data_IF_399814933616
#
_entry.id   IF_399814933616
#
_cell.length_a   1.000
_cell.length_b   1.000
_cell.length_c   1.000
_cell.angle_alpha   90.00
_cell.angle_beta   90.00
_cell.angle_gamma   90.00
#
_symmetry.space_group_name_H-M   'P 1'
#
loop_
_entity.id
_entity.type
_entity.pdbx_description
1 polymer ?
#
# COMPACT_ATOMS: atom_id res chain seq x y z
N UNK A 1 13.82 -9.31 5.96
CA UNK A 1 12.62 -9.75 5.01
C UNK A 1 12.30 -8.54 4.78
N UNK A 2 11.19 -8.40 4.01
CA UNK A 2 11.14 -7.11 3.88
C UNK A 2 9.74 -7.15 3.58
N UNK A 3 8.12 -6.77 3.63
CA UNK A 3 7.36 -7.04 2.93
C UNK A 3 6.51 -5.66 2.47
N UNK A 4 6.26 -5.70 1.43
CA UNK A 4 5.53 -4.46 0.83
C UNK A 4 3.74 -4.77 0.76
N UNK A 5 3.39 -4.29 1.40
CA UNK A 5 1.45 -4.11 1.09
C UNK A 5 1.40 -3.16 0.40
N UNK A 6 0.78 -3.50 -0.89
CA UNK A 6 0.18 -2.67 -2.06
C UNK A 6 -1.48 -2.48 -2.03
N UNK A 7 -1.68 -1.97 -2.78
CA UNK A 7 -3.02 -2.02 -3.29
C UNK A 7 -4.27 -0.32 -3.20
N UNK A 8 -5.50 -0.62 -3.95
CA UNK A 8 -5.85 0.75 -3.94
C UNK A 8 -5.98 1.16 -2.67
N UNK A 9 -6.39 2.80 -2.64
CA UNK A 9 -6.94 3.54 -1.22
C UNK A 9 -8.30 2.57 -0.66
N UNK A 10 -8.69 2.48 0.72
CA UNK A 10 -9.26 1.92 1.47
C UNK A 10 -9.16 0.17 1.35
N UNK A 11 -8.43 -0.22 0.82
CA UNK A 11 -8.58 -1.73 0.60
C UNK A 11 -7.52 -2.37 2.50
N UNK A 12 -7.52 -1.53 3.31
CA UNK A 12 -7.16 -1.59 4.51
C UNK A 12 -5.77 -2.16 4.46
N UNK A 13 -4.60 -1.84 3.66
CA UNK A 13 -3.13 -1.79 4.04
C UNK A 13 -2.79 -1.20 5.09
N UNK A 14 -2.97 -0.34 5.92
CA UNK A 14 -2.54 -0.03 7.33
C UNK A 14 -2.94 -1.00 8.42
N UNK A 15 -4.20 -1.12 8.02
CA UNK A 15 -4.55 -2.13 9.51
C UNK A 15 -4.04 -3.85 8.90
N UNK A 16 -3.89 -4.32 7.85
CA UNK A 16 -2.83 -5.40 7.80
C UNK A 16 -1.51 -5.23 8.36
N UNK A 17 -0.60 -4.39 8.17
CA UNK A 17 0.69 -4.00 8.46
C UNK A 17 0.41 -3.82 10.16
N UNK A 18 -0.42 -3.66 10.61
CA UNK A 18 -1.04 -2.89 12.14
C UNK A 18 -0.91 -4.50 12.38
N UNK A 19 -2.01 -5.36 12.17
CA UNK A 19 -2.25 -6.56 12.33
C UNK A 19 -0.45 -7.90 12.38
N UNK A 20 -0.23 -7.40 11.19
CA UNK A 20 1.23 -7.99 11.12
C UNK A 20 2.59 -7.49 12.34
N UNK A 21 2.29 -6.33 12.54
CA UNK A 21 3.20 -5.26 13.62
C UNK A 21 2.70 -6.37 14.92
N UNK A 22 1.72 -6.94 15.38
CA UNK A 22 1.20 -7.27 16.41
C UNK A 22 1.30 -8.99 16.56
N UNK A 23 1.45 -9.67 15.26
CA UNK A 23 1.86 -10.75 15.15
C UNK A 23 3.36 -11.34 15.39
N UNK A 24 3.94 -10.94 13.98
CA UNK A 24 5.46 -10.65 14.11
C UNK A 24 6.68 -10.09 15.04
N UNK A 25 5.78 -8.78 15.15
CA UNK A 25 7.09 -7.46 15.55
C UNK A 25 7.65 -6.97 14.57
N UNK A 26 7.30 -7.12 13.42
CA UNK A 26 7.80 -6.23 12.05
C UNK A 26 7.17 -5.01 12.15
N UNK A 27 8.00 -3.74 12.37
CA UNK A 27 7.80 -2.58 12.22
C UNK A 27 7.41 -2.29 10.75
N UNK A 28 6.56 -1.39 10.94
CA UNK A 28 6.33 -0.69 9.37
C UNK A 28 6.31 0.85 9.35
N UNK A 29 6.48 1.00 7.61
CA UNK A 29 6.88 2.00 7.19
C UNK A 29 5.16 2.29 6.65
N UNK A 30 3.94 3.40 6.93
CA UNK A 30 3.74 4.23 6.45
C UNK A 30 4.03 5.24 4.94
N UNK A 31 3.57 4.41 3.50
CA UNK A 31 4.38 5.78 2.55
C UNK A 31 3.58 6.90 2.71
N UNK A 32 2.71 7.16 3.48
CA UNK A 32 1.46 8.14 3.52
C UNK A 32 2.49 8.91 4.66
N UNK A 33 2.57 8.49 5.83
CA UNK A 33 3.57 9.53 6.82
C UNK A 33 4.66 10.02 6.13
N UNK A 34 5.32 9.43 5.10
CA UNK A 34 6.78 9.64 4.57
C UNK A 34 6.48 11.00 3.70
N UNK A 35 5.64 10.65 2.74
CA UNK A 35 4.81 11.51 2.02
C UNK A 35 4.48 13.06 2.79
N UNK A 36 3.69 13.24 4.01
CA UNK A 36 3.59 14.00 4.85
C UNK A 36 4.22 14.88 5.25
N UNK A 37 5.47 13.79 5.91
CA UNK A 37 6.51 14.30 6.41
C UNK A 37 7.45 15.02 5.22
N UNK A 38 7.53 14.72 4.32
CA UNK A 38 8.49 15.63 3.18
C UNK A 38 7.61 16.91 2.41
N UNK A 39 6.44 16.60 2.33
CA UNK A 39 5.26 17.59 2.02
C UNK A 39 5.49 18.72 3.00
N UNK A 40 5.05 18.31 4.05
CA UNK A 40 4.78 19.48 5.48
C UNK A 40 6.40 20.45 5.41
N UNK A 41 7.85 19.51 5.66
CA UNK A 41 9.34 19.98 5.85
C UNK A 41 9.86 20.68 4.95
N UNK A 42 8.83 21.17 3.61
CA UNK A 42 9.47 21.86 2.84
C UNK A 42 9.99 21.24 1.59
N UNK A 43 10.46 19.85 1.57
CA UNK A 43 11.49 18.89 0.59
C UNK A 43 10.70 19.00 -0.90
N UNK A 44 9.54 19.16 -1.19
CA UNK A 44 8.70 19.14 -1.97
C UNK A 44 7.80 19.86 -2.65
N UNK A 45 7.84 20.27 -3.93
CA UNK A 45 6.50 21.26 -4.32
C UNK A 45 5.65 20.62 -4.46
N UNK A 46 5.10 19.05 -4.14
CA UNK A 46 4.42 18.35 -4.73
C UNK A 46 3.03 18.67 -2.97
N UNK A 47 2.58 18.21 -3.25
CA UNK A 47 0.62 18.29 -2.47
C UNK A 47 0.42 17.14 -2.29
N UNK A 48 -0.80 16.78 -1.20
CA UNK A 48 -1.39 15.99 -0.86
C UNK A 48 -2.35 14.79 -1.78
N UNK A 49 -2.67 16.08 -3.42
CA UNK A 49 -3.33 16.02 -4.50
C UNK A 49 -2.98 15.99 -5.36
N UNK A 50 -1.78 16.36 -5.37
CA UNK A 50 -0.70 16.36 -6.82
C UNK A 50 -0.98 14.77 -6.79
N UNK A 51 -0.80 14.54 -8.68
CA UNK A 51 -1.40 13.28 -9.50
C UNK A 51 -0.45 12.43 -8.88
N UNK A 52 -1.06 10.90 -8.66
CA UNK A 52 -0.67 9.74 -8.35
C UNK A 52 0.75 9.09 -8.61
N UNK A 53 0.54 9.19 -10.06
CA UNK A 53 2.28 8.99 -10.72
C UNK A 53 3.29 9.99 -10.28
N UNK A 54 2.91 11.01 -10.19
CA UNK A 54 4.02 12.40 -9.64
C UNK A 54 4.29 11.92 -8.21
N UNK A 55 3.33 12.00 -7.46
CA UNK A 55 3.65 11.33 -5.78
C UNK A 55 4.46 9.80 -6.15
N UNK A 56 4.47 8.87 -6.75
CA UNK A 56 4.96 7.53 -7.12
C UNK A 56 6.29 8.00 -7.46
N UNK A 57 6.58 8.59 -8.62
CA UNK A 57 7.80 8.84 -8.67
C UNK A 57 8.97 9.59 -8.13
N UNK A 58 8.38 10.53 -7.22
CA UNK A 58 8.83 10.90 -5.90
C UNK A 58 9.29 10.50 -4.95
N UNK A 59 8.23 9.34 -4.50
CA UNK A 59 8.54 8.74 -3.24
C UNK A 59 9.21 7.32 -3.79
N UNK A 60 8.76 6.61 -4.52
CA UNK A 60 9.94 5.31 -4.52
C UNK A 60 10.86 5.50 -4.82
N UNK A 61 11.37 6.17 -5.65
CA UNK A 61 13.30 6.15 -5.15
C UNK A 61 13.37 6.47 -4.33
N UNK A 62 13.00 7.18 -3.02
CA UNK A 62 13.34 7.35 -1.47
C UNK A 62 13.45 5.78 -0.88
N UNK A 63 12.20 5.44 -1.08
CA UNK A 63 11.30 3.69 -0.62
C UNK A 63 12.37 2.21 -0.68
N UNK A 64 12.53 2.66 -1.72
CA UNK A 64 13.67 1.50 -2.63
C UNK A 64 15.10 1.95 -2.14
N UNK A 65 15.47 2.91 -1.83
CA UNK A 65 17.12 2.72 -1.20
C UNK A 65 16.50 2.56 0.72
N UNK A 66 15.60 2.97 0.96
CA UNK A 66 15.76 3.05 2.39
C UNK A 66 15.52 1.29 2.36
N UNK A 67 14.69 0.11 1.39
CA UNK A 67 14.27 -1.05 1.83
C UNK A 67 15.75 -1.38 1.45
N UNK A 68 16.96 -1.60 0.60
CA UNK A 68 18.08 -1.88 0.11
C UNK A 68 18.77 -1.46 1.72
N UNK A 69 18.46 -0.34 2.24
CA UNK A 69 19.27 -0.57 3.24
C UNK A 69 18.78 -1.42 4.54
N UNK A 70 17.65 -1.41 4.72
CA UNK A 70 17.00 -2.84 5.67
C UNK A 70 17.31 -3.89 5.38
N UNK A 71 17.76 -4.41 4.26
CA UNK A 71 17.85 -5.83 3.83
C UNK A 71 19.67 -5.92 4.08
N UNK A 72 20.42 -4.68 3.84
CA UNK A 72 21.88 -4.64 4.27
C UNK A 72 22.28 -4.52 5.66
N UNK A 73 21.28 -4.32 6.45
CA UNK A 73 21.45 -4.31 7.84
C UNK A 73 20.24 -5.44 8.69
N UNK A 74 19.92 -6.38 8.25
CA UNK A 74 19.37 -7.80 8.09
C UNK A 74 18.34 -7.47 8.52
N UNK A 75 17.62 -6.36 8.51
CA UNK A 75 16.16 -6.19 9.47
C UNK A 75 15.21 -5.96 9.00
N UNK A 76 13.91 -6.35 9.36
CA UNK A 76 12.27 -7.01 9.13
C UNK A 76 12.22 -5.76 9.06
N UNK A 77 11.34 -5.24 7.74
CA UNK A 77 10.69 -3.84 7.67
C UNK A 77 9.27 -4.15 6.96
N UNK A 78 8.05 -3.65 6.82
CA UNK A 78 7.16 -3.83 6.86
C UNK A 78 6.81 -1.91 6.12
N UNK A 79 6.47 -2.23 4.43
CA UNK A 79 6.31 -1.16 3.87
C UNK A 79 4.78 -0.68 3.17
N UNK A 80 3.64 -0.27 3.24
CA UNK A 80 2.45 -0.04 3.02
C UNK A 80 2.74 0.90 2.14
N UNK A 81 1.31 1.09 1.36
CA UNK A 81 1.03 2.27 0.54
C UNK A 81 0.43 1.86 -1.37
N UNK A 82 -0.21 3.51 -1.42
CA UNK A 82 -0.56 2.89 -2.70
C UNK A 82 0.60 3.41 -3.53
N UNK A 83 2.22 4.02 -3.45
CA UNK A 83 2.55 4.41 -4.39
C UNK A 83 3.89 3.67 -4.13
N UNK A 84 3.82 2.46 -4.58
CA UNK A 84 4.55 1.13 -4.52
C UNK A 84 4.43 1.02 -6.19
N UNK A 85 5.23 1.11 -7.16
CA UNK A 85 4.73 0.49 -9.04
C UNK A 85 5.01 -0.79 -9.12
N UNK A 86 3.71 -1.29 -9.73
CA UNK A 86 3.52 -2.50 -10.75
C UNK A 86 4.76 -3.33 -10.74
N UNK A 87 5.59 -2.54 -11.26
CA UNK A 87 6.90 -3.15 -11.86
C UNK A 87 8.12 -2.75 -10.50
N UNK A 88 7.64 -2.76 -9.85
CA UNK A 88 8.80 -2.04 -8.43
C UNK A 88 9.86 -3.58 -8.42
N UNK A 89 10.05 -4.58 -9.38
CA UNK A 89 10.74 -5.81 -9.13
C UNK A 89 12.21 -5.38 -10.19
N UNK A 90 12.40 -4.25 -10.86
CA UNK A 90 12.85 -3.57 -11.91
C UNK A 90 14.13 -3.05 -11.30
N UNK A 91 13.69 -2.09 -10.29
CA UNK A 91 14.46 -1.56 -9.60
C UNK A 91 15.40 -2.34 -8.25
N UNK A 92 15.86 -3.57 -8.07
CA UNK A 92 16.49 -4.53 -7.14
C UNK A 92 16.96 -5.89 -8.45
N UNK A 93 18.16 -5.76 -8.14
CA UNK A 93 18.81 -7.28 -8.36
C UNK A 93 18.34 -8.75 -7.66
N UNK A 94 19.06 -9.51 -8.16
CA UNK A 94 17.92 -10.83 -7.77
C UNK A 94 18.41 -11.31 -5.98
N UNK A 95 19.50 -10.52 -5.76
CA UNK A 95 20.31 -10.55 -3.92
C UNK A 95 18.84 -9.90 -3.09
N UNK A 96 18.52 -8.68 -3.70
CA UNK A 96 17.46 -8.07 -2.76
C UNK A 96 16.08 -8.65 -3.08
N UNK A 97 15.65 -8.98 -4.54
CA UNK A 97 14.50 -9.61 -4.67
C UNK A 97 14.07 -11.03 -4.21
N UNK A 98 15.05 -11.78 -3.15
CA UNK A 98 15.12 -12.88 -2.37
C UNK A 98 14.42 -12.28 -1.39
N UNK A 99 15.04 -11.45 -0.66
CA UNK A 99 14.45 -11.10 0.68
C UNK A 99 13.31 -9.87 0.79
N UNK A 100 12.50 -9.76 -0.66
CA UNK A 100 11.65 -8.89 -0.63
C UNK A 100 9.90 -9.96 -0.78
N UNK A 101 8.98 -9.47 -0.18
CA UNK A 101 7.88 -10.30 -0.45
C UNK A 101 6.64 -9.18 -0.39
N UNK A 102 5.56 -9.54 -1.66
CA UNK A 102 4.91 -8.15 -2.51
C UNK A 102 3.68 -8.97 -2.19
N UNK A 103 2.59 -8.11 -1.77
CA UNK A 103 1.54 -8.63 -1.72
C UNK A 103 0.34 -7.07 -1.96
N UNK A 104 -0.59 -7.19 -2.97
CA UNK A 104 -1.64 -6.32 -3.18
C UNK A 104 -2.96 -6.50 -2.62
N UNK A 105 -3.42 -5.51 -2.24
CA UNK A 105 -4.64 -6.05 -1.74
C UNK A 105 -5.36 -5.77 -2.92
N UNK A 106 -6.93 -6.42 -3.18
CA UNK A 106 -8.32 -6.03 -3.91
C UNK A 106 -9.09 -6.61 -3.42
N UNK A 107 -10.21 -5.63 -3.30
CA UNK A 107 -11.67 -5.60 -2.90
C UNK A 107 -11.96 -6.24 -4.43
N UNK A 108 -13.30 -6.91 -4.41
CA UNK A 108 -13.87 -7.75 -5.08
C UNK A 108 -14.87 -6.82 -5.52
N UNK A 109 -15.96 -6.30 -6.88
CA UNK A 109 -16.88 -5.35 -6.42
C UNK A 109 -17.99 -5.84 -6.12
N UNK A 110 -18.08 -7.54 -5.43
CA UNK A 110 -19.33 -7.72 -4.81
C UNK A 110 -18.59 -7.54 -3.19
N UNK A 111 -17.85 -7.32 -2.81
CA UNK A 111 -17.34 -6.80 -1.39
C UNK A 111 -17.62 -5.51 -1.50
N UNK A 112 -17.01 -4.46 -2.05
CA UNK A 112 -17.64 -3.18 -2.46
C UNK A 112 -18.75 -2.77 -2.27
N UNK A 113 -19.75 -3.45 -3.20
CA UNK A 113 -21.34 -2.93 -2.89
C UNK A 113 -22.23 -3.49 -1.63
N UNK A 114 -21.22 -4.49 -1.54
CA UNK A 114 -22.12 -4.82 0.33
C UNK A 114 -21.61 -4.43 1.29
N UNK A 115 -20.23 -3.69 1.14
CA UNK A 115 -19.58 -3.40 2.45
C UNK A 115 -19.52 -1.54 2.43
N UNK A 116 -19.85 -1.28 1.50
CA UNK A 116 -19.37 0.42 1.05
C UNK A 116 -19.55 1.27 2.31
N UNK A 117 -20.64 1.27 3.05
CA UNK A 117 -20.54 1.75 4.35
C UNK A 117 -19.95 1.56 5.41
N UNK A 118 -19.11 0.30 5.37
CA UNK A 118 -18.34 0.20 6.44
C UNK A 118 -16.80 0.37 6.11
N UNK A 119 -16.35 0.38 4.41
CA UNK A 119 -15.37 0.82 4.10
C UNK A 119 -14.95 2.33 4.26
N UNK A 120 -15.71 2.73 4.48
CA UNK A 120 -15.85 4.09 4.40
C UNK A 120 -16.04 4.34 5.92
N UNK A 121 -16.73 4.18 6.78
CA UNK A 121 -16.84 3.80 8.18
C UNK A 121 -15.39 3.45 8.85
N UNK A 122 -14.82 2.46 8.22
CA UNK A 122 -13.46 2.16 8.75
C UNK A 122 -12.01 2.82 8.05
N UNK A 123 -12.45 3.74 7.14
CA UNK A 123 -11.35 4.74 6.73
C UNK A 123 -10.37 5.17 7.94
N UNK A 124 -10.80 5.66 8.95
CA UNK A 124 -10.58 6.40 9.92
C UNK A 124 -10.32 5.28 11.10
N UNK A 125 -10.04 4.21 11.32
CA UNK A 125 -9.68 3.19 12.11
C UNK A 125 -8.52 3.13 12.74
N UNK A 126 -7.08 3.55 12.06
CA UNK A 126 -5.97 3.64 12.29
C UNK A 126 -5.70 5.27 12.05
N UNK A 127 -5.70 5.94 10.94
CA UNK A 127 -5.58 7.37 10.20
C UNK A 127 -6.40 7.91 10.31
N UNK A 128 -6.62 9.41 10.85
CA UNK A 128 -7.58 10.33 10.56
C UNK A 128 -7.41 11.17 9.17
N UNK A 129 -8.02 10.76 8.36
CA UNK A 129 -8.74 11.22 6.75
C UNK A 129 -9.09 12.56 7.10
N UNK A 130 -7.90 13.77 6.69
CA UNK A 130 -8.52 15.13 7.03
C UNK A 130 -10.21 15.42 5.91
N UNK A 131 -9.73 15.10 4.70
CA UNK A 131 -11.10 14.69 3.57
C UNK A 131 -11.22 13.60 2.89
N UNK A 132 -12.58 12.70 2.78
CA UNK A 132 -12.54 11.64 2.45
C UNK A 132 -13.56 12.03 1.10
N UNK A 133 -13.81 12.96 0.68
CA UNK A 133 -15.32 13.53 -0.26
C UNK A 133 -14.84 12.50 -1.41
N UNK A 134 -13.84 12.37 -1.72
CA UNK A 134 -13.52 11.69 -2.95
C UNK A 134 -13.57 9.97 -2.96
N UNK A 135 -13.59 9.74 -2.35
CA UNK A 135 -14.39 8.15 -1.92
C UNK A 135 -15.95 8.06 -2.14
N UNK A 136 -16.16 8.03 -3.52
CA UNK A 136 -17.10 7.45 -4.12
C UNK A 136 -17.69 5.86 -4.50
N UNK A 137 -18.87 5.67 -4.44
CA UNK A 137 -18.85 4.09 -4.72
C UNK A 137 -18.25 3.45 -6.00
N UNK A 138 -18.30 5.03 -7.03
CA UNK A 138 -17.47 4.94 -8.02
C UNK A 138 -16.23 4.50 -8.26
N UNK A 139 -15.54 5.51 -7.67
CA UNK A 139 -14.26 5.42 -7.53
C UNK A 139 -13.51 4.31 -7.13
N UNK A 140 -13.92 3.88 -5.79
CA UNK A 140 -13.50 3.15 -4.98
C UNK A 140 -13.72 1.51 -5.98
N UNK A 141 -14.73 1.05 -6.77
CA UNK A 141 -14.50 0.28 -7.97
C UNK A 141 -14.23 0.36 -8.76
N UNK A 142 -13.41 1.62 -9.62
CA UNK A 142 -13.00 2.00 -10.38
C UNK A 142 -11.35 1.54 -10.18
N UNK A 143 -10.84 1.98 -9.16
CA UNK A 143 -9.58 1.63 -8.35
C UNK A 143 -9.10 0.26 -8.32
N UNK A 144 -9.77 -0.30 -7.34
CA UNK A 144 -9.95 -1.65 -7.15
C UNK A 144 -9.81 -2.50 -8.75
N UNK A 145 -10.62 -2.54 -9.34
CA UNK A 145 -10.72 -2.91 -10.60
C UNK A 145 -9.52 -2.66 -11.47
N UNK A 146 -9.15 -1.60 -11.39
CA UNK A 146 -7.99 -1.01 -12.10
C UNK A 146 -6.34 -1.72 -11.79
N UNK A 147 -6.72 -1.50 -10.00
CA UNK A 147 -5.40 -2.18 -9.52
C UNK A 147 -5.58 -4.15 -9.79
N UNK A 148 -6.78 -4.77 -9.54
CA UNK A 148 -6.58 -6.00 -10.07
C UNK A 148 -6.15 -5.83 -11.70
N UNK A 149 -6.49 -5.29 -12.78
CA UNK A 149 -6.03 -5.60 -13.92
C UNK A 149 -4.14 -5.28 -14.12
N UNK A 150 -3.69 -4.10 -13.21
CA UNK A 150 -2.02 -4.19 -13.49
C UNK A 150 -1.61 -5.35 -12.70
N UNK A 151 -2.15 -5.73 -11.37
CA UNK A 151 -1.42 -6.76 -11.31
C UNK A 151 -1.11 -8.04 -11.87
N UNK A 152 -2.23 -8.57 -12.52
CA UNK A 152 -2.51 -9.33 -13.71
C UNK A 152 -1.60 -9.07 -14.59
N UNK A 153 -1.15 -7.75 -15.05
CA UNK A 153 -0.54 -7.22 -16.39
C UNK A 153 0.87 -7.54 -15.74
N UNK A 154 1.33 -7.15 -14.68
CA UNK A 154 2.79 -7.18 -14.17
C UNK A 154 2.92 -8.48 -13.57
N UNK A 155 2.33 -9.44 -13.20
CA UNK A 155 2.36 -11.00 -12.85
C UNK A 155 2.46 -10.83 -11.21
N UNK A 156 2.03 -9.37 -10.44
CA UNK A 156 2.34 -9.71 -9.05
C UNK A 156 1.72 -10.16 -8.31
N UNK A 157 1.52 -10.51 -7.24
CA UNK A 157 1.01 -11.33 -6.00
C UNK A 157 -0.36 -10.32 -5.69
N UNK A 158 -1.29 -10.90 -5.78
CA UNK A 158 -2.45 -10.29 -5.12
C UNK A 158 -3.42 -10.71 -4.44
N UNK A 159 -4.07 -10.48 -3.14
CA UNK A 159 -5.09 -10.73 -2.43
C UNK A 159 -6.76 -10.44 -2.46
N UNK A 160 -7.40 -11.13 -3.19
CA UNK A 160 -9.34 -10.72 -3.34
C UNK A 160 -10.06 -10.53 -2.19
N UNK A 161 -10.08 -9.60 -1.09
CA UNK A 161 -10.81 -9.45 -0.13
C UNK A 161 -12.39 -9.73 -1.00
N UNK A 162 -13.16 -10.72 -0.83
CA UNK A 162 -14.49 -11.05 -1.75
C UNK A 162 -15.80 -10.60 -0.48
N UNK A 163 -15.96 -11.53 0.35
CA UNK A 163 -16.89 -12.21 0.99
C UNK A 163 -16.48 -10.87 2.60
N UNK A 164 -15.55 -11.64 3.02
CA UNK A 164 -15.05 -10.93 4.81
C UNK A 164 -13.72 -10.07 4.89
N UNK A 165 -13.59 -9.34 5.03
CA UNK A 165 -12.34 -8.94 5.72
C UNK A 165 -11.93 -9.50 6.48
N UNK A 166 -11.04 -10.56 6.38
CA UNK A 166 -10.56 -11.69 6.56
C UNK A 166 -8.79 -12.06 6.35
N UNK A 167 -8.07 -11.48 6.38
CA UNK A 167 -6.41 -11.76 6.30
C UNK A 167 -5.59 -12.12 6.71
N UNK A 168 -5.84 -13.35 6.80
CA UNK A 168 -4.55 -14.60 7.42
C UNK A 168 -3.52 -14.45 6.77
N UNK A 169 -2.40 -13.63 6.69
CA UNK A 169 -1.13 -13.74 6.01
C UNK A 169 0.19 -14.39 6.66
N UNK A 170 0.70 -15.48 6.49
CA UNK A 170 1.60 -16.05 7.16
C UNK A 170 2.89 -16.01 6.67
N UNK A 171 4.05 -15.33 7.55
CA UNK A 171 5.07 -14.66 6.44
C UNK A 171 6.68 -16.22 6.34
#
# INVERSE_FOLDING_TARGET
>A
MIILISGASHTGKTKLAQQLLEKYKYPYLSIDHLKMGLIRSGNTELSPTSDDNELTDYLWPIIREMIKTAIENKQNLMIEGCYIPFDWEKDFDEHYLSEIKYICLVMSENYILNHYHDIKRYANVIEQRLDDSDCTLESVLADNKQTLKMCQKYGVDYLIIDTEYNIDLEL
#
